data_IF_824596544798
#
_entry.id   IF_824596544798
#
_cell.length_a   1.000
_cell.length_b   1.000
_cell.length_c   1.000
_cell.angle_alpha   90.00
_cell.angle_beta   90.00
_cell.angle_gamma   90.00
#
_symmetry.space_group_name_H-M   'P 1'
#
loop_
_entity.id
_entity.type
_entity.pdbx_description
1 polymer ?
#
# COMPACT_ATOMS: atom_id res chain seq x y z
N UNK A 1 13.50 15.82 -1.53
CA UNK A 1 12.36 15.78 -2.46
C UNK A 1 11.48 14.41 -2.54
N UNK A 2 11.44 13.77 -1.48
CA UNK A 2 11.15 12.41 -1.03
C UNK A 2 9.77 11.92 -0.81
N UNK A 3 9.66 12.69 0.11
CA UNK A 3 8.46 12.58 1.09
C UNK A 3 6.99 12.72 0.99
N UNK A 4 7.12 13.51 0.11
CA UNK A 4 5.79 13.83 -0.55
C UNK A 4 5.15 12.36 -1.90
N UNK A 5 6.40 12.29 -2.75
CA UNK A 5 6.56 11.53 -3.63
C UNK A 5 6.18 9.90 -3.30
N UNK A 6 6.45 9.90 -1.60
CA UNK A 6 6.34 8.54 -0.94
C UNK A 6 5.10 8.10 -0.33
N UNK A 7 4.89 9.34 0.28
CA UNK A 7 3.50 9.27 0.91
C UNK A 7 2.51 9.37 -0.23
N UNK A 8 2.64 9.79 -1.55
CA UNK A 8 1.69 9.77 -2.51
C UNK A 8 1.51 8.03 -2.74
N UNK A 9 3.14 8.03 -3.21
CA UNK A 9 2.97 6.43 -3.78
C UNK A 9 2.12 5.52 -2.93
N UNK A 10 2.03 5.84 -1.24
CA UNK A 10 1.49 4.89 -0.41
C UNK A 10 0.42 5.06 0.09
N UNK A 11 -0.36 6.60 -0.40
CA UNK A 11 -1.85 6.78 -0.59
C UNK A 11 -2.59 5.84 -1.74
N UNK A 12 -1.57 6.47 -2.78
CA UNK A 12 -2.33 5.29 -4.35
C UNK A 12 -2.17 4.00 -4.41
N UNK A 13 -1.71 3.78 -3.51
CA UNK A 13 -1.15 1.82 -3.34
C UNK A 13 -2.26 1.52 -2.30
N UNK A 14 -3.08 2.51 -1.47
CA UNK A 14 -3.78 1.72 -0.26
C UNK A 14 -4.93 2.44 -0.66
N UNK A 15 -5.35 3.34 -1.88
CA UNK A 15 -6.62 3.66 -2.85
C UNK A 15 -6.93 2.42 -3.96
N UNK A 16 -5.56 2.12 -4.80
CA UNK A 16 -6.15 1.25 -5.61
C UNK A 16 -6.26 -0.54 -5.28
N UNK A 17 -5.38 -0.58 -3.73
CA UNK A 17 -6.27 -1.89 -3.10
C UNK A 17 -7.30 -1.94 -2.60
N UNK A 18 -7.83 -0.65 -2.10
CA UNK A 18 -9.13 -0.24 -1.81
C UNK A 18 -9.88 -0.76 -2.88
N UNK A 19 -10.18 0.40 -3.92
CA UNK A 19 -10.76 -0.05 -5.25
C UNK A 19 -10.92 -1.53 -5.60
N UNK A 20 -9.67 -2.35 -5.62
CA UNK A 20 -9.75 -3.69 -6.24
C UNK A 20 -10.48 -4.27 -5.00
N UNK A 21 -10.75 -4.01 -3.96
CA UNK A 21 -11.52 -5.13 -2.45
C UNK A 21 -12.75 -4.54 -2.92
N UNK A 22 -12.85 -3.26 -3.39
CA UNK A 22 -14.75 -2.66 -3.25
C UNK A 22 -15.35 -3.53 -4.86
N UNK A 23 -14.21 -3.39 -5.82
CA UNK A 23 -14.74 -3.59 -7.26
C UNK A 23 -14.83 -5.21 -7.17
N UNK A 24 -13.71 -5.67 -6.49
CA UNK A 24 -14.01 -7.68 -6.46
C UNK A 24 -14.98 -8.13 -5.69
N UNK A 25 -15.68 -7.55 -4.21
CA UNK A 25 -16.99 -7.73 -3.68
C UNK A 25 -18.03 -7.26 -4.13
N UNK A 26 -17.98 -6.29 -4.76
CA UNK A 26 -18.97 -6.06 -6.46
C UNK A 26 -20.00 -6.90 -7.17
N UNK A 27 -18.50 -7.29 -7.45
CA UNK A 27 -18.79 -8.52 -8.78
C UNK A 27 -18.65 -9.82 -8.45
N UNK A 28 -18.27 -10.43 -7.36
CA UNK A 28 -18.25 -11.45 -6.80
C UNK A 28 -17.13 -12.19 -7.63
N UNK A 29 -15.80 -11.20 -7.60
CA UNK A 29 -14.78 -12.03 -8.00
C UNK A 29 -13.60 -12.04 -6.87
N UNK A 30 -13.39 -12.78 -6.54
CA UNK A 30 -12.59 -13.26 -5.51
C UNK A 30 -10.93 -13.08 -5.60
N UNK A 31 -10.57 -13.17 -6.96
CA UNK A 31 -9.25 -13.02 -7.44
C UNK A 31 -9.30 -11.05 -7.03
N UNK A 32 -9.92 -10.21 -7.61
CA UNK A 32 -10.27 -8.96 -7.44
C UNK A 32 -9.50 -8.86 -5.70
N UNK A 33 -10.46 -9.69 -4.60
CA UNK A 33 -11.09 -9.14 -3.56
C UNK A 33 -9.45 -9.79 -3.06
N UNK A 34 -8.86 -10.99 -3.29
CA UNK A 34 -7.83 -11.28 -2.54
C UNK A 34 -6.59 -10.29 -2.94
N UNK A 35 -6.48 -9.99 -4.42
CA UNK A 35 -5.33 -8.88 -4.82
C UNK A 35 -5.29 -7.72 -3.97
N UNK A 36 -6.72 -7.26 -3.76
CA UNK A 36 -6.64 -5.89 -2.93
C UNK A 36 -5.95 -6.21 -1.96
N UNK A 37 -6.62 -6.98 -1.26
CA UNK A 37 -6.17 -7.52 0.18
C UNK A 37 -4.60 -7.59 0.53
N UNK A 38 -3.92 -8.55 -0.18
CA UNK A 38 -2.61 -9.04 -0.32
C UNK A 38 -1.90 -7.55 -0.99
N UNK A 39 -2.31 -6.68 -1.34
CA UNK A 39 -1.91 -5.34 -1.66
C UNK A 39 -1.63 -4.11 -1.15
N UNK A 40 -3.19 -4.33 0.22
CA UNK A 40 -2.45 -3.66 1.36
C UNK A 40 -1.67 -4.44 2.62
N UNK A 41 -1.79 -5.14 2.39
CA UNK A 41 -0.94 -6.22 3.42
C UNK A 41 0.74 -5.71 3.28
N UNK A 42 0.95 -6.30 1.25
CA UNK A 42 2.47 -5.21 1.32
C UNK A 42 2.82 -4.19 1.57
N UNK A 43 1.75 -3.48 0.89
CA UNK A 43 2.09 -1.54 1.16
C UNK A 43 2.47 -1.27 2.45
N UNK A 44 1.37 -1.86 3.88
CA UNK A 44 1.19 -1.87 4.82
C UNK A 44 2.87 -2.06 5.35
N UNK A 45 3.30 -3.46 4.90
CA UNK A 45 4.50 -3.58 5.48
C UNK A 45 5.81 -3.15 4.98
N UNK A 46 5.87 -2.59 3.74
CA UNK A 46 6.60 -1.71 2.96
C UNK A 46 6.47 -0.42 3.32
N UNK A 47 5.61 0.48 4.42
CA UNK A 47 5.26 1.44 4.85
C UNK A 47 6.27 1.54 6.39
N UNK A 48 5.68 0.56 7.07
CA UNK A 48 6.39 -0.08 8.15
C UNK A 48 8.36 -0.33 7.91
N UNK A 49 8.35 -0.95 6.86
CA UNK A 49 10.19 -1.30 7.09
C UNK A 49 10.59 -0.04 6.18
N UNK A 50 9.77 0.45 5.08
CA UNK A 50 10.64 2.05 4.96
C UNK A 50 10.64 3.21 5.55
N UNK A 51 9.67 3.07 6.84
CA UNK A 51 9.60 4.00 8.30
C UNK A 51 10.90 3.46 8.80
N UNK A 52 10.78 2.33 9.51
CA UNK A 52 11.94 2.03 10.13
C UNK A 52 13.26 2.11 9.58
N UNK A 53 13.70 1.68 8.10
CA UNK A 53 14.74 2.08 7.38
C UNK A 53 14.94 3.14 7.27
N UNK A 54 14.02 4.49 7.02
CA UNK A 54 14.29 5.69 7.10
C UNK A 54 14.52 6.34 8.64
N UNK A 55 14.00 6.28 9.36
CA UNK A 55 14.17 6.68 10.79
C UNK A 55 15.83 5.77 11.46
N UNK A 56 16.15 5.31 11.13
CA UNK A 56 17.28 4.69 11.54
C UNK A 56 18.90 4.47 9.95
N UNK A 57 18.37 5.18 8.72
CA UNK A 57 19.50 5.31 7.75
C UNK A 57 19.49 7.02 7.54
N UNK A 58 18.89 7.92 8.17
CA UNK A 58 19.02 9.21 7.53
C UNK A 58 19.81 9.98 9.22
N UNK A 59 20.55 9.42 9.56
CA UNK A 59 21.53 9.50 10.79
C UNK A 59 23.18 9.80 9.70
N UNK A 60 23.33 9.54 8.91
CA UNK A 60 24.67 10.23 8.29
C UNK A 60 24.87 10.49 7.15
#
# INVERSE_FOLDING_TARGET
>A
MGELTDKAKAAGNKAAGSIKEAVGKATDNEELEAEGKAQQVKGSAQDVSGTVKGKLGDDV
#
